data_IF_003777102793
#
_entry.id   IF_003777102793
#
_cell.length_a   1.000
_cell.length_b   1.000
_cell.length_c   1.000
_cell.angle_alpha   90.00
_cell.angle_beta   90.00
_cell.angle_gamma   90.00
#
_symmetry.space_group_name_H-M   'P 1'
#
loop_
_entity.id
_entity.type
_entity.pdbx_description
1 polymer ?
#
# COMPACT_ATOMS: atom_id res chain seq x y z
N UNK A 1 19.95 -11.10 -3.09
CA UNK A 1 20.70 -10.11 -2.23
C UNK A 1 19.38 -10.02 -1.15
N UNK A 2 18.50 -9.40 -0.98
CA UNK A 2 16.98 -9.22 0.05
C UNK A 2 17.01 -10.05 0.54
N UNK A 3 16.07 -11.27 0.15
CA UNK A 3 16.07 -12.28 0.40
C UNK A 3 16.86 -13.39 1.27
N UNK A 4 17.69 -13.22 0.85
CA UNK A 4 18.83 -14.00 1.29
C UNK A 4 19.35 -13.34 2.94
N UNK A 5 19.44 -12.17 2.76
CA UNK A 5 19.81 -10.94 4.03
C UNK A 5 18.63 -11.44 4.84
N UNK A 6 17.36 -11.47 4.58
CA UNK A 6 16.15 -11.60 5.55
C UNK A 6 15.95 -12.89 5.86
N UNK A 7 16.83 -14.09 5.11
CA UNK A 7 16.65 -15.48 5.46
C UNK A 7 17.42 -15.40 6.79
N UNK A 8 18.14 -14.81 6.75
CA UNK A 8 19.60 -14.86 7.87
C UNK A 8 19.46 -13.98 9.03
N UNK A 9 18.72 -12.74 8.68
CA UNK A 9 18.64 -11.92 9.88
C UNK A 9 16.96 -12.17 10.84
N UNK A 10 16.41 -12.38 9.81
CA UNK A 10 14.38 -12.71 10.31
C UNK A 10 13.93 -13.88 9.70
N UNK A 11 14.21 -15.41 9.98
CA UNK A 11 14.46 -16.36 8.86
C UNK A 11 12.31 -16.54 9.08
N UNK A 12 11.70 -15.84 9.84
CA UNK A 12 10.15 -16.04 10.47
C UNK A 12 9.79 -15.12 8.93
N UNK A 13 10.26 -14.02 9.51
CA UNK A 13 9.64 -12.82 7.96
C UNK A 13 9.68 -13.28 6.91
N UNK A 14 11.01 -13.66 6.65
CA UNK A 14 11.25 -14.57 4.81
C UNK A 14 10.44 -15.26 4.46
N UNK A 15 9.54 -16.48 5.51
CA UNK A 15 8.70 -17.23 5.53
C UNK A 15 7.32 -16.77 5.05
N UNK A 16 7.16 -15.49 5.22
CA UNK A 16 5.82 -14.61 5.44
C UNK A 16 5.87 -14.20 3.96
N UNK A 17 6.65 -14.14 3.22
CA UNK A 17 6.72 -13.25 1.85
C UNK A 17 5.97 -13.67 0.86
N UNK A 18 4.08 -13.31 0.22
CA UNK A 18 4.08 -13.33 -0.43
C UNK A 18 4.58 -12.96 -1.86
N UNK A 19 4.97 -13.79 -2.93
CA UNK A 19 5.39 -13.34 -4.51
C UNK A 19 4.51 -12.56 -4.99
N UNK A 20 4.30 -11.29 -5.42
CA UNK A 20 3.28 -10.93 -6.26
C UNK A 20 3.42 -10.92 -7.57
N UNK A 21 2.30 -11.35 -7.94
CA UNK A 21 2.47 -11.34 -9.85
C UNK A 21 2.51 -13.17 -10.44
N UNK A 22 2.49 -14.11 -9.14
CA UNK A 22 2.16 -15.78 -9.53
C UNK A 22 0.33 -15.64 -9.65
N UNK A 23 0.13 -16.90 -10.02
CA UNK A 23 -1.82 -16.70 -10.28
C UNK A 23 -1.76 -17.13 -9.02
N UNK A 24 -1.25 -17.87 -8.08
CA UNK A 24 -1.53 -18.07 -6.63
C UNK A 24 -1.84 -17.28 -5.79
N UNK A 25 -1.04 -15.84 -5.86
CA UNK A 25 -1.16 -15.09 -4.80
C UNK A 25 -2.17 -14.82 -4.35
N UNK A 26 -3.36 -14.74 -5.19
CA UNK A 26 -4.75 -14.27 -4.27
C UNK A 26 -5.13 -15.35 -3.42
N UNK A 27 -4.75 -16.52 -3.40
CA UNK A 27 -5.48 -17.77 -3.02
C UNK A 27 -4.48 -17.94 -1.79
N UNK A 28 -2.94 -17.46 -1.70
CA UNK A 28 -2.04 -17.48 -0.14
C UNK A 28 -2.78 -16.05 0.28
N UNK A 29 -2.67 -15.39 -0.58
CA UNK A 29 -3.38 -13.92 0.40
C UNK A 29 -4.96 -14.20 1.42
N UNK A 30 -5.45 -14.70 0.95
CA UNK A 30 -6.69 -15.46 1.48
C UNK A 30 -6.16 -16.48 2.38
N UNK A 31 -5.41 -17.48 2.05
CA UNK A 31 -5.44 -18.34 3.31
C UNK A 31 -4.70 -17.96 4.10
N UNK A 32 -3.96 -16.89 4.33
CA UNK A 32 -2.86 -16.10 5.13
C UNK A 32 -4.16 -15.23 6.15
N UNK A 33 -5.04 -14.91 5.70
CA UNK A 33 -5.95 -14.17 5.89
C UNK A 33 -7.48 -14.85 7.02
N UNK A 34 -7.70 -16.03 6.27
CA UNK A 34 -8.64 -16.81 6.63
C UNK A 34 -7.85 -17.77 8.13
N UNK A 35 -6.79 -17.97 8.29
CA UNK A 35 -5.85 -18.46 9.35
C UNK A 35 -5.69 -17.20 10.62
N UNK A 36 -5.83 -16.04 10.29
CA UNK A 36 -6.40 -14.95 11.35
C UNK A 36 -4.60 -14.33 11.30
N UNK A 37 -3.84 -13.95 9.95
CA UNK A 37 -2.75 -13.66 9.64
C UNK A 37 -2.41 -12.13 9.08
N UNK A 38 -1.85 -11.54 8.76
CA UNK A 38 -1.75 -10.25 8.38
C UNK A 38 -1.18 -9.84 6.72
N UNK A 39 -1.52 -9.44 5.66
CA UNK A 39 -1.11 -8.99 4.70
C UNK A 39 -0.98 -7.33 4.59
N UNK A 40 0.66 -7.12 4.47
CA UNK A 40 1.46 -6.24 3.83
C UNK A 40 1.41 -5.67 2.80
N UNK A 41 1.27 -4.30 2.54
CA UNK A 41 1.23 -4.10 1.20
C UNK A 41 1.99 -2.84 0.88
N UNK A 42 3.07 -2.59 0.23
CA UNK A 42 3.65 -0.90 0.19
C UNK A 42 2.69 -0.47 -1.16
N UNK A 43 1.82 0.54 -0.74
CA UNK A 43 0.39 0.87 -1.56
C UNK A 43 1.37 2.26 -2.12
N UNK A 44 2.47 3.02 -2.07
CA UNK A 44 2.78 3.94 -2.34
C UNK A 44 3.07 4.27 -3.87
N UNK A 45 3.87 3.03 -4.42
CA UNK A 45 4.24 2.88 -5.75
C UNK A 45 3.81 1.77 -6.83
N UNK A 46 3.24 2.04 -7.94
CA UNK A 46 2.95 1.07 -9.22
C UNK A 46 4.11 0.27 -9.41
N UNK A 47 4.18 -1.31 -9.79
CA UNK A 47 4.94 -1.62 -10.33
C UNK A 47 5.00 -1.99 -12.05
N UNK A 48 5.56 -2.46 -12.48
CA UNK A 48 5.36 -2.48 -13.90
C UNK A 48 4.18 -3.72 -14.49
N UNK A 49 2.85 -3.32 -14.77
CA UNK A 49 1.88 -3.63 -15.04
C UNK A 49 0.86 -3.83 -14.55
N UNK A 50 0.98 -2.67 -13.24
CA UNK A 50 -0.12 -2.32 -12.27
C UNK A 50 -1.35 -2.19 -13.10
N UNK A 51 -2.57 -1.99 -12.58
CA UNK A 51 -3.62 -1.10 -12.91
C UNK A 51 -3.13 0.23 -12.29
N UNK A 52 -3.28 1.17 -12.33
CA UNK A 52 -2.73 2.39 -11.87
C UNK A 52 -4.19 3.56 -11.55
N UNK A 53 -4.35 4.23 -10.92
CA UNK A 53 -5.56 5.31 -10.86
C UNK A 53 -4.78 6.31 -10.46
N UNK A 54 -5.44 7.76 -11.34
CA UNK A 54 -5.17 9.11 -10.42
C UNK A 54 -5.46 9.18 -9.43
N UNK A 55 -4.44 9.76 -8.95
CA UNK A 55 -4.98 10.61 -7.64
C UNK A 55 -4.16 12.12 -7.43
N UNK A 56 -4.82 12.93 -6.18
CA UNK A 56 -4.00 14.45 -6.34
C UNK A 56 -3.40 13.87 -5.46
N UNK A 57 -2.37 14.57 -5.35
CA UNK A 57 -1.06 14.20 -3.99
C UNK A 57 -0.35 15.38 -4.26
N UNK A 58 0.33 16.04 -3.18
CA UNK A 58 1.26 17.20 -2.72
C UNK A 58 0.61 18.39 -4.43
N UNK A 59 -0.15 18.04 -4.03
CA UNK A 59 -0.77 19.34 -5.10
C UNK A 59 -0.99 19.03 -6.37
N UNK A 60 -0.22 17.88 -7.08
CA UNK A 60 0.05 17.52 -8.20
C UNK A 60 -0.90 16.26 -8.60
N UNK A 61 -1.80 15.73 -10.16
CA UNK A 61 -1.92 14.72 -10.55
C UNK A 61 -0.39 13.62 -9.95
N UNK A 62 -1.28 12.04 -9.50
CA UNK A 62 -0.21 11.23 -9.40
C UNK A 62 -0.66 10.04 -9.68
N UNK A 63 0.09 9.09 -10.35
CA UNK A 63 0.06 7.85 -10.58
C UNK A 63 -0.26 6.63 -9.00
N UNK A 64 -1.25 5.96 -8.59
CA UNK A 64 -0.82 5.02 -7.69
C UNK A 64 -1.63 3.60 -7.52
N UNK A 65 -1.08 2.69 -7.31
CA UNK A 65 -1.70 1.01 -7.68
C UNK A 65 -3.14 0.98 -7.28
N UNK A 66 -3.72 0.60 -7.75
CA UNK A 66 -5.11 0.60 -7.54
C UNK A 66 -5.35 -1.13 -6.94
N UNK A 67 -4.19 -1.79 -7.09
CA UNK A 67 -4.13 -3.22 -6.48
C UNK A 67 -4.54 -3.72 -4.85
N UNK A 68 -3.84 -2.98 -3.96
CA UNK A 68 -4.39 -3.07 -3.12
C UNK A 68 -5.77 -2.91 -2.49
N UNK A 69 -6.47 -1.81 -2.77
CA UNK A 69 -7.78 -0.98 -2.76
C UNK A 69 -9.03 -2.47 -3.29
N UNK A 70 -8.72 -2.65 -5.15
CA UNK A 70 -9.05 -4.27 -5.37
C UNK A 70 -9.31 -4.72 -4.45
N UNK A 71 -7.67 -5.64 -4.51
CA UNK A 71 -7.63 -6.80 -3.56
C UNK A 71 -8.68 -6.90 -2.38
N UNK A 72 -8.52 -5.79 -1.45
CA UNK A 72 -9.27 -5.75 -0.12
C UNK A 72 -11.16 -5.53 -0.57
N UNK A 73 -11.88 -5.08 -1.82
CA UNK A 73 -12.60 -4.96 -2.12
C UNK A 73 -13.22 -6.41 -2.62
N UNK A 74 -12.14 -7.45 -2.74
CA UNK A 74 -12.69 -8.47 -2.90
C UNK A 74 -12.59 -9.57 -2.12
N UNK A 75 -11.41 -9.63 -1.28
CA UNK A 75 -11.58 -10.23 0.07
C UNK A 75 -12.54 -9.93 1.13
N UNK A 76 -12.99 -8.65 1.05
CA UNK A 76 -13.69 -8.13 2.09
C UNK A 76 -13.13 -8.40 3.76
N UNK A 77 -12.24 -7.89 3.52
CA UNK A 77 -11.52 -7.51 5.24
C UNK A 77 -10.95 -6.25 5.32
N UNK A 78 -11.42 -5.85 6.10
CA UNK A 78 -10.31 -4.99 7.12
C UNK A 78 -9.25 -4.23 6.45
N UNK A 79 -9.05 -2.78 6.46
CA UNK A 79 -8.02 -2.18 5.58
C UNK A 79 -7.43 -1.46 6.73
N UNK A 80 -6.43 -1.33 6.97
CA UNK A 80 -5.27 -0.84 8.31
C UNK A 80 -4.66 0.01 7.13
N UNK A 81 -4.05 1.06 7.61
CA UNK A 81 -3.14 1.89 7.30
C UNK A 81 -1.85 2.28 8.47
N UNK A 82 -0.67 1.51 7.86
CA UNK A 82 0.57 1.55 9.06
C UNK A 82 1.39 2.93 8.29
N UNK A 83 2.10 3.56 8.99
CA UNK A 83 3.28 4.97 8.92
C UNK A 83 3.79 4.98 9.73
N UNK A 84 5.31 4.86 9.82
CA UNK A 84 6.36 4.78 10.75
C UNK A 84 7.35 6.17 10.04
N UNK A 85 7.76 6.79 11.77
CA UNK A 85 8.27 8.27 11.56
C UNK A 85 9.25 8.07 12.44
N UNK A 86 10.29 8.06 11.60
CA UNK A 86 11.62 8.49 12.29
C UNK A 86 11.88 10.01 12.92
N UNK A 87 12.05 10.04 14.46
CA UNK A 87 11.79 11.32 15.39
C UNK A 87 13.41 11.64 16.04
N UNK A 88 14.35 10.65 15.47
CA UNK A 88 15.75 11.16 15.52
C UNK A 88 16.06 10.12 16.68
N UNK A 89 17.38 9.63 16.86
CA UNK A 89 17.87 9.29 18.04
C UNK A 89 17.62 8.31 18.40
N UNK A 90 17.01 7.06 17.46
CA UNK A 90 16.73 5.32 17.57
C UNK A 90 15.14 5.51 17.86
N UNK A 91 14.35 6.70 17.67
CA UNK A 91 13.03 6.66 17.89
C UNK A 91 12.23 6.75 16.88
N UNK A 92 11.07 6.28 16.64
CA UNK A 92 10.17 6.26 15.72
C UNK A 92 8.79 6.07 16.49
N UNK A 93 7.93 6.91 15.11
CA UNK A 93 6.57 6.78 16.09
C UNK A 93 6.07 5.75 14.67
N UNK A 94 4.56 5.38 15.26
CA UNK A 94 4.22 4.06 14.40
C UNK A 94 2.70 4.20 14.13
N UNK A 95 1.84 5.01 13.26
CA UNK A 95 0.37 5.54 13.38
C UNK A 95 -0.21 4.16 12.74
N UNK A 96 -1.36 3.50 13.29
CA UNK A 96 -2.48 2.77 12.27
C UNK A 96 -3.75 3.86 12.38
N UNK A 97 -4.03 3.21 11.23
CA UNK A 97 -5.39 3.97 10.95
C UNK A 97 -6.40 2.55 10.06
N UNK A 98 -7.33 2.98 10.45
CA UNK A 98 -8.60 2.34 10.07
C UNK A 98 -8.92 2.66 8.89
N UNK A 99 -8.91 2.55 8.05
CA UNK A 99 -8.99 2.98 6.59
C UNK A 99 -11.05 2.59 5.94
N UNK A 100 -11.03 1.90 6.17
CA UNK A 100 -12.21 0.66 6.05
C UNK A 100 -12.57 -0.64 6.70
N UNK A 101 -13.72 -0.70 7.16
CA UNK A 101 -14.13 -2.55 7.71
C UNK A 101 -14.11 -3.42 6.41
N UNK A 102 -14.54 -2.38 5.36
CA UNK A 102 -14.73 -3.18 3.65
C UNK A 102 -14.53 -2.26 2.96
N UNK A 103 -13.60 -2.63 1.85
CA UNK A 103 -14.08 -1.71 0.80
C UNK A 103 -15.52 -2.28 -0.04
N UNK A 104 -16.12 -1.57 -0.26
CA UNK A 104 -17.26 -1.33 -1.25
C UNK A 104 -16.97 -0.91 -2.86
N UNK A 105 -17.09 -1.01 -3.61
CA UNK A 105 -16.93 -0.65 -4.73
C UNK A 105 -18.24 -0.68 -5.78
N UNK A 106 -18.93 0.54 -6.04
CA UNK A 106 -19.87 0.17 -7.01
C UNK A 106 -19.87 -0.38 -8.27
N UNK A 107 -20.77 -1.47 -8.14
CA UNK A 107 -20.62 -1.68 -9.63
C UNK A 107 -20.99 -1.12 -10.94
N UNK A 108 -21.75 -0.11 -11.08
CA UNK A 108 -22.31 1.27 -11.68
C UNK A 108 -21.09 1.48 -12.21
N UNK A 109 -20.09 2.35 -11.29
CA UNK A 109 -19.08 3.43 -11.05
C UNK A 109 -18.00 3.14 -10.55
N UNK A 110 -17.43 1.70 -11.35
CA UNK A 110 -16.33 1.09 -10.20
C UNK A 110 -15.13 1.12 -10.53
N UNK A 111 -14.74 2.29 -11.14
CA UNK A 111 -13.30 2.94 -11.72
C UNK A 111 -13.38 4.00 -10.58
N UNK A 112 -14.61 5.11 -10.80
CA UNK A 112 -14.85 5.74 -9.88
C UNK A 112 -14.59 5.75 -8.37
N UNK A 113 -15.32 4.44 -7.71
CA UNK A 113 -15.20 3.90 -6.82
C UNK A 113 -13.65 3.93 -6.25
N UNK A 114 -12.92 3.09 -6.52
CA UNK A 114 -11.56 2.60 -6.85
C UNK A 114 -10.41 3.77 -6.81
N UNK A 115 -10.86 4.84 -7.54
CA UNK A 115 -10.28 5.97 -7.52
C UNK A 115 -10.64 7.01 -6.34
N UNK A 116 -11.99 7.02 -5.37
CA UNK A 116 -12.32 7.42 -4.29
C UNK A 116 -11.30 7.04 -3.03
N UNK A 117 -11.23 5.63 -2.84
CA UNK A 117 -10.70 4.66 -1.83
C UNK A 117 -9.20 4.72 -2.04
N UNK A 118 -8.77 5.11 -3.12
CA UNK A 118 -7.18 4.75 -3.39
C UNK A 118 -6.68 6.90 -3.18
N UNK A 119 -7.97 8.04 -3.49
CA UNK A 119 -7.63 9.08 -3.30
C UNK A 119 -7.78 9.17 -1.36
N UNK A 120 -8.86 8.33 -0.57
CA UNK A 120 -8.44 8.28 0.77
C UNK A 120 -7.23 7.81 1.27
N UNK A 121 -6.17 7.39 0.97
CA UNK A 121 -5.02 6.47 1.46
C UNK A 121 -4.15 7.48 1.18
N UNK A 122 -4.20 8.13 -0.25
CA UNK A 122 -3.07 9.16 -0.92
C UNK A 122 -2.59 10.12 -0.13
N UNK A 123 -4.97 10.64 0.50
CA UNK A 123 -4.46 11.69 1.79
C UNK A 123 -3.96 11.69 2.88
N UNK A 124 -3.86 10.51 3.42
CA UNK A 124 -3.29 9.87 4.60
C UNK A 124 -2.23 9.71 4.38
N UNK A 125 -1.30 9.37 3.21
CA UNK A 125 0.33 9.05 3.03
C UNK A 125 0.53 11.08 2.81
N UNK A 126 -0.41 11.80 2.20
CA UNK A 126 -0.09 13.18 2.00
C UNK A 126 0.33 13.79 3.21
N UNK A 127 -0.49 13.39 4.43
CA UNK A 127 -0.44 14.19 5.38
C UNK A 127 1.06 13.58 6.03
N UNK A 128 1.09 12.52 5.84
CA UNK A 128 1.90 12.14 6.75
C UNK A 128 3.83 12.56 6.16
N UNK A 129 3.54 12.64 4.70
CA UNK A 129 4.52 12.96 4.53
C UNK A 129 4.95 14.95 4.39
N UNK A 130 3.58 15.37 4.68
CA UNK A 130 4.16 17.07 5.04
C UNK A 130 4.14 16.78 6.59
N UNK A 131 3.88 16.23 6.89
CA UNK A 131 4.37 16.18 8.89
C UNK A 131 5.88 15.66 8.69
N UNK A 132 6.39 15.02 8.03
CA UNK A 132 7.71 14.41 8.46
C UNK A 132 8.24 14.44 6.71
N UNK A 133 8.58 15.67 5.85
CA UNK A 133 8.76 15.36 4.90
C UNK A 133 10.57 14.48 4.41
N UNK A 134 11.66 14.20 5.33
CA UNK A 134 12.54 13.50 4.90
C UNK A 134 12.44 12.33 5.04
N UNK A 135 11.07 11.54 5.58
CA UNK A 135 10.67 10.09 6.38
C UNK A 135 10.08 9.47 4.89
N UNK A 136 9.65 10.29 3.97
CA UNK A 136 9.07 9.29 2.59
C UNK A 136 10.30 9.38 1.71
N UNK A 137 11.14 8.31 1.54
CA UNK A 137 12.13 7.70 0.73
C UNK A 137 12.08 7.49 -0.58
N UNK A 138 11.95 8.86 -1.55
CA UNK A 138 11.15 8.92 -3.03
C UNK A 138 12.55 9.68 -3.71
N UNK A 139 13.66 8.78 -4.11
CA UNK A 139 14.29 9.34 -4.88
C UNK A 139 14.61 9.10 -6.24
N UNK A 140 12.86 9.03 -6.87
CA UNK A 140 12.62 8.82 -8.29
C UNK A 140 11.45 9.96 -9.07
N UNK A 141 11.31 9.80 -9.87
CA UNK A 141 10.68 10.79 -10.59
C UNK A 141 8.94 10.36 -10.41
N UNK A 142 8.29 10.78 -9.38
CA UNK A 142 6.84 10.42 -9.00
C UNK A 142 5.35 10.71 -9.66
N UNK A 143 5.78 11.75 -10.32
CA UNK A 143 5.00 12.98 -11.05
C UNK A 143 5.61 12.49 -12.16
N UNK A 144 4.91 12.38 -13.19
CA UNK A 144 4.97 12.85 -14.72
C UNK A 144 5.30 14.32 -14.82
N UNK A 145 7.02 14.47 -15.48
CA UNK A 145 6.66 15.81 -15.88
C UNK A 145 5.74 15.97 -17.30
N UNK A 146 5.14 17.18 -17.02
CA UNK A 146 4.06 18.15 -18.02
C UNK A 146 5.48 18.28 -18.80
N UNK A 147 5.38 17.20 -19.73
CA UNK A 147 6.51 17.72 -21.43
C UNK A 147 5.28 18.00 -22.45
#
# INVERSE_FOLDING_TARGET
>A
MLRQALETLAPSIAQSIIQVGSPDTMLHVKECLDEGGLVGILGDRPVKHDKIVECQFLAHPAHFPSGPMLLASILKVPVILFFGLYRGGCRYEIHFELLSEHIILDRQNREDSLQEWTQRFVTRLEHYCRLAPHNWFNFYAFWEEDT
#
